data_IF_223735142615
#
_entry.id   IF_223735142615
#
_cell.length_a   1.000
_cell.length_b   1.000
_cell.length_c   1.000
_cell.angle_alpha   90.00
_cell.angle_beta   90.00
_cell.angle_gamma   90.00
#
_symmetry.space_group_name_H-M   'P 1'
#
loop_
_entity.id
_entity.type
_entity.pdbx_description
1 polymer ?
#
# COMPACT_ATOMS: atom_id res chain seq x y z
N UNK A 1 68.86 -38.31 1.93
CA UNK A 1 67.50 -38.55 2.66
C UNK A 1 66.99 -37.27 2.65
N UNK A 2 66.43 -36.89 1.91
CA UNK A 2 65.09 -35.77 1.32
C UNK A 2 63.75 -35.62 1.86
N UNK A 3 63.28 -34.90 2.98
CA UNK A 3 62.34 -34.83 3.41
C UNK A 3 61.18 -34.14 2.91
N UNK A 4 60.53 -34.65 2.50
CA UNK A 4 59.51 -34.01 1.35
C UNK A 4 57.96 -33.65 2.39
N UNK A 5 57.94 -32.13 3.04
CA UNK A 5 56.78 -32.13 4.05
C UNK A 5 55.98 -31.69 2.93
N UNK A 6 54.47 -32.31 3.00
CA UNK A 6 53.11 -32.77 2.40
C UNK A 6 52.75 -31.44 3.07
N UNK A 7 52.21 -30.70 2.93
CA UNK A 7 51.48 -28.88 3.18
C UNK A 7 50.36 -29.78 2.85
N UNK A 8 49.34 -30.01 3.61
CA UNK A 8 47.74 -30.71 3.81
C UNK A 8 46.83 -29.22 3.27
N UNK A 9 46.58 -28.23 2.62
CA UNK A 9 45.44 -27.20 2.61
C UNK A 9 44.13 -27.88 2.84
N UNK A 10 43.87 -27.31 4.26
CA UNK A 10 42.47 -27.28 4.89
C UNK A 10 41.73 -26.13 4.40
N UNK A 11 41.32 -26.87 2.90
CA UNK A 11 40.11 -25.65 2.41
C UNK A 11 38.57 -25.67 3.32
N UNK A 12 38.84 -24.99 3.92
CA UNK A 12 37.81 -24.40 4.86
C UNK A 12 36.33 -23.81 3.89
N UNK A 13 35.74 -25.05 3.91
CA UNK A 13 34.44 -24.37 2.80
C UNK A 13 33.40 -23.72 3.75
N UNK A 14 33.13 -22.17 4.16
CA UNK A 14 32.77 -21.32 4.97
C UNK A 14 31.15 -21.81 4.27
N UNK A 15 30.13 -22.52 4.53
CA UNK A 15 28.68 -22.18 3.88
C UNK A 15 28.36 -20.90 3.94
N UNK A 16 27.94 -20.52 2.67
CA UNK A 16 27.16 -18.94 2.50
C UNK A 16 26.09 -18.93 2.76
N UNK A 17 25.63 -18.76 4.01
CA UNK A 17 24.03 -19.30 4.25
C UNK A 17 23.68 -17.67 4.90
N UNK A 18 24.49 -16.36 4.37
CA UNK A 18 24.78 -14.85 4.55
C UNK A 18 23.56 -14.47 3.51
N UNK A 19 22.69 -14.93 2.69
CA UNK A 19 22.08 -13.75 1.68
C UNK A 19 20.56 -14.03 2.62
N UNK A 20 20.18 -14.30 3.37
CA UNK A 20 18.42 -14.02 4.06
C UNK A 20 18.60 -13.20 5.14
N UNK A 21 19.73 -13.74 6.10
CA UNK A 21 19.35 -12.66 7.00
C UNK A 21 19.55 -11.14 6.62
N UNK A 22 20.82 -11.03 5.88
CA UNK A 22 21.00 -9.60 5.10
C UNK A 22 19.98 -8.93 4.55
N UNK A 23 18.65 -9.54 3.80
CA UNK A 23 17.95 -9.28 3.46
C UNK A 23 16.24 -9.22 3.97
N UNK A 24 16.25 -9.87 5.44
CA UNK A 24 15.55 -9.21 5.86
C UNK A 24 15.53 -8.29 6.76
N UNK A 25 16.88 -8.08 7.69
CA UNK A 25 16.94 -6.97 8.42
C UNK A 25 16.88 -5.51 7.36
N UNK A 26 17.31 -5.82 5.72
CA UNK A 26 17.48 -4.71 4.78
C UNK A 26 15.81 -4.25 4.80
N UNK A 27 14.67 -4.92 4.41
CA UNK A 27 13.58 -5.07 4.35
C UNK A 27 12.93 -4.24 5.46
N UNK A 28 12.78 -4.96 6.81
CA UNK A 28 12.85 -4.23 8.16
C UNK A 28 13.07 -2.61 7.82
N UNK A 29 14.64 -2.21 7.93
CA UNK A 29 15.48 -1.27 7.68
C UNK A 29 14.29 -0.31 6.74
N UNK A 30 13.91 -0.53 5.52
CA UNK A 30 13.03 0.14 4.51
C UNK A 30 11.88 0.16 5.52
N UNK A 31 11.56 -0.57 6.14
CA UNK A 31 9.85 -0.28 6.50
C UNK A 31 9.99 0.64 7.56
N UNK A 32 10.92 0.86 7.99
CA UNK A 32 11.25 1.35 9.65
C UNK A 32 11.11 2.85 9.40
N UNK A 33 12.20 3.17 8.22
CA UNK A 33 12.57 4.73 7.68
C UNK A 33 11.03 5.54 7.44
N UNK A 34 10.28 4.61 6.49
CA UNK A 34 9.42 4.74 6.05
C UNK A 34 8.27 4.88 7.33
N UNK A 35 8.11 4.19 7.94
CA UNK A 35 7.13 4.54 9.19
C UNK A 35 7.68 5.54 9.65
N UNK A 36 8.65 5.83 10.03
CA UNK A 36 9.70 6.63 11.03
C UNK A 36 9.58 8.24 10.24
N UNK A 37 9.58 8.55 8.53
CA UNK A 37 8.83 9.60 8.04
C UNK A 37 7.34 9.96 8.23
N UNK A 38 6.46 8.64 8.04
CA UNK A 38 5.05 8.96 8.11
C UNK A 38 4.47 9.40 9.68
N UNK A 39 5.37 8.85 10.57
CA UNK A 39 5.89 9.77 12.36
C UNK A 39 6.40 11.35 12.45
N UNK A 40 6.66 11.46 11.57
CA UNK A 40 6.92 12.76 11.93
C UNK A 40 5.65 14.43 12.14
N UNK A 41 4.72 13.66 11.07
CA UNK A 41 3.12 13.87 10.96
C UNK A 41 2.49 13.78 12.75
N UNK A 42 2.29 14.09 13.92
CA UNK A 42 2.12 13.93 14.50
C UNK A 42 0.39 13.60 14.82
N UNK A 43 -0.19 14.76 14.42
CA UNK A 43 -1.30 15.14 14.05
C UNK A 43 -1.49 16.10 12.55
N UNK A 44 -2.98 15.96 11.89
CA UNK A 44 -2.73 16.54 11.20
C UNK A 44 -4.32 17.05 10.38
N UNK A 45 -4.67 17.89 9.82
CA UNK A 45 -5.78 18.20 8.83
C UNK A 45 -5.20 18.23 7.81
N UNK A 46 -6.66 17.55 6.39
CA UNK A 46 -6.25 18.03 4.83
C UNK A 46 -7.97 17.76 4.39
N UNK A 47 -7.92 18.67 3.79
CA UNK A 47 -8.94 18.28 2.36
C UNK A 47 -8.56 17.59 1.47
N UNK A 48 -9.46 16.57 1.36
CA UNK A 48 -9.48 15.57 0.57
C UNK A 48 -10.74 15.47 -0.60
N UNK A 49 -10.47 15.40 -1.40
CA UNK A 49 -11.03 15.43 -2.60
C UNK A 49 -11.36 14.06 -3.63
N UNK A 50 -12.07 13.58 -3.73
CA UNK A 50 -12.42 12.20 -4.49
C UNK A 50 -13.06 12.21 -5.39
N UNK A 51 -12.46 11.49 -6.19
CA UNK A 51 -13.08 11.72 -8.25
C UNK A 51 -13.04 9.93 -8.45
N UNK A 52 -14.28 9.48 -8.68
CA UNK A 52 -14.77 8.53 -9.20
C UNK A 52 -14.65 8.19 -10.67
N UNK A 53 -13.82 7.29 -11.55
CA UNK A 53 -14.15 7.36 -12.71
C UNK A 53 -14.46 5.89 -13.19
N UNK A 54 -15.43 5.38 -13.23
CA UNK A 54 -16.06 3.88 -13.70
C UNK A 54 -17.20 3.53 -15.33
N UNK A 55 -16.64 2.85 -16.16
CA UNK A 55 -17.35 3.14 -17.08
C UNK A 55 -18.95 2.81 -16.76
N UNK A 56 -19.97 3.59 -17.42
CA UNK A 56 -21.29 3.75 -16.99
C UNK A 56 -21.75 4.30 -15.52
N UNK A 57 -20.87 4.99 -14.65
CA UNK A 57 -20.79 5.38 -13.76
C UNK A 57 -20.57 6.88 -13.38
N UNK A 58 -21.32 7.75 -13.33
CA UNK A 58 -20.60 9.58 -13.03
C UNK A 58 -21.37 9.50 -11.23
N UNK A 59 -20.17 10.07 -10.70
CA UNK A 59 -20.39 10.24 -9.18
C UNK A 59 -19.45 11.81 -9.59
N UNK A 60 -20.39 12.76 -8.76
CA UNK A 60 -19.81 14.08 -8.56
C UNK A 60 -18.35 14.13 -8.00
N UNK A 61 -17.83 14.90 -7.87
CA UNK A 61 -16.44 15.05 -7.19
C UNK A 61 -16.91 15.30 -5.65
N UNK A 62 -16.54 14.23 -4.85
CA UNK A 62 -16.90 14.32 -3.15
C UNK A 62 -15.37 15.35 -2.05
N UNK A 63 -16.02 16.15 -1.47
CA UNK A 63 -14.89 16.68 -0.46
C UNK A 63 -15.27 16.54 0.54
N UNK A 64 -14.17 16.10 1.31
CA UNK A 64 -14.06 15.49 2.76
C UNK A 64 -12.76 16.50 3.55
N UNK A 65 -13.09 16.45 4.81
CA UNK A 65 -12.29 17.35 5.80
C UNK A 65 -12.02 16.09 6.47
N UNK A 66 -10.79 15.72 6.80
CA UNK A 66 -10.05 14.50 7.27
C UNK A 66 -8.87 15.09 8.59
N UNK A 67 -9.23 14.64 9.65
CA UNK A 67 -8.61 14.63 11.14
C UNK A 67 -7.91 13.42 11.00
N UNK A 68 -6.24 13.50 11.20
CA UNK A 68 -5.67 12.22 11.71
C UNK A 68 -5.15 13.03 12.86
N UNK A 69 -4.60 11.68 13.70
CA UNK A 69 -3.69 11.98 15.14
C UNK A 69 -2.97 10.55 14.99
N UNK A 70 -1.89 10.65 15.20
CA UNK A 70 -1.18 9.37 16.00
C UNK A 70 -1.58 8.41 17.14
N UNK A 71 -1.44 7.46 17.13
CA UNK A 71 -1.33 6.41 16.62
C UNK A 71 -2.32 6.35 14.72
N UNK A 72 -3.70 6.40 15.19
CA UNK A 72 -4.69 5.73 14.45
C UNK A 72 -5.90 6.50 14.90
N UNK A 73 -5.94 7.56 15.59
CA UNK A 73 -7.41 8.44 15.26
C UNK A 73 -7.55 9.10 14.20
N UNK A 74 -8.70 8.56 13.47
CA UNK A 74 -9.07 9.67 12.15
C UNK A 74 -10.77 9.93 12.41
N UNK A 75 -10.58 10.98 12.20
CA UNK A 75 -12.07 11.73 11.95
C UNK A 75 -12.23 11.94 10.35
N UNK A 76 -13.59 11.95 10.44
CA UNK A 76 -13.66 12.45 8.47
C UNK A 76 -15.40 13.33 8.53
N UNK A 77 -14.99 14.40 8.16
CA UNK A 77 -16.58 15.34 7.90
C UNK A 77 -16.23 15.45 6.43
N UNK A 78 -17.96 15.43 5.85
CA UNK A 78 -18.41 15.57 4.58
C UNK A 78 -19.29 16.60 4.71
N UNK A 79 -19.82 17.76 3.63
CA UNK A 79 -21.13 18.45 3.51
C UNK A 79 -21.37 17.39 2.92
N UNK A 80 -22.76 17.21 3.49
CA UNK A 80 -24.22 16.38 2.83
C UNK A 80 -23.78 14.22 2.76
N UNK A 81 -24.72 14.14 2.44
CA UNK A 81 -24.55 12.07 2.60
C UNK A 81 -22.88 12.08 1.88
N UNK A 82 -21.93 11.38 2.41
CA UNK A 82 -21.10 10.68 1.69
C UNK A 82 -20.77 9.69 2.76
N UNK A 83 -20.56 8.47 1.54
CA UNK A 83 -19.74 7.12 2.11
C UNK A 83 -18.39 7.43 1.55
N UNK A 84 -17.79 7.11 2.67
CA UNK A 84 -15.85 6.56 2.76
C UNK A 84 -15.67 5.93 2.08
N UNK A 85 -14.43 5.48 1.93
CA UNK A 85 -13.64 4.00 1.45
C UNK A 85 -13.20 3.83 2.99
N UNK A 86 -13.91 2.35 3.63
CA UNK A 86 -13.27 2.12 4.43
C UNK A 86 -11.69 1.50 4.29
N UNK A 87 -11.29 1.40 3.46
CA UNK A 87 -9.84 0.61 2.80
C UNK A 87 -8.95 1.51 2.45
N UNK A 88 -7.80 1.61 3.34
CA UNK A 88 -6.40 2.34 2.52
C UNK A 88 -6.21 3.18 2.99
N UNK A 89 -7.14 4.45 3.14
CA UNK A 89 -6.68 6.00 2.45
C UNK A 89 -5.79 6.52 3.39
N UNK A 90 -5.60 6.02 4.55
CA UNK A 90 -4.93 6.35 5.85
C UNK A 90 -4.30 5.70 6.84
N UNK A 91 -4.03 4.52 5.90
CA UNK A 91 -3.06 3.21 7.06
C UNK A 91 -2.07 3.85 7.20
N UNK A 92 -1.08 3.52 8.16
CA UNK A 92 0.01 3.79 8.17
C UNK A 92 1.12 3.10 7.16
N UNK A 93 2.45 3.44 7.05
CA UNK A 93 3.09 2.55 6.03
C UNK A 93 3.78 1.08 5.83
N UNK A 94 3.28 0.85 7.39
CA UNK A 94 3.53 -0.40 8.42
C UNK A 94 2.33 -1.37 7.96
N UNK A 95 1.22 -0.91 7.56
CA UNK A 95 0.01 -1.97 7.63
C UNK A 95 -0.02 -1.93 6.44
N UNK A 96 0.99 -1.76 5.24
CA UNK A 96 1.07 -2.29 3.81
C UNK A 96 1.84 -3.44 3.83
N UNK A 97 2.62 -3.57 5.05
CA UNK A 97 3.51 -4.69 5.14
C UNK A 97 2.34 -5.50 6.02
N UNK A 98 1.66 -5.36 6.75
CA UNK A 98 1.82 -6.55 7.64
C UNK A 98 0.65 -7.61 7.45
N UNK A 99 -0.10 -7.88 6.11
CA UNK A 99 -0.76 -8.52 5.54
C UNK A 99 0.01 -9.64 4.66
N UNK A 100 1.75 -9.25 4.33
CA UNK A 100 2.61 -9.69 3.34
C UNK A 100 3.14 -11.25 4.43
N UNK A 101 3.90 -12.11 4.28
CA UNK A 101 4.36 -12.78 4.03
C UNK A 101 6.01 -13.25 2.98
N UNK A 102 6.60 -13.96 3.56
CA UNK A 102 7.54 -14.45 2.07
C UNK A 102 8.39 -13.33 1.43
N UNK A 103 8.43 -12.15 2.48
CA UNK A 103 8.54 -10.74 1.75
C UNK A 103 10.08 -11.19 1.36
N UNK A 104 10.45 -10.41 0.15
CA UNK A 104 11.77 -10.15 -0.43
C UNK A 104 12.14 -9.02 -1.29
N UNK A 105 13.30 -8.79 -0.77
CA UNK A 105 13.99 -6.97 -1.64
C UNK A 105 14.27 -7.44 -2.84
N UNK A 106 13.19 -7.19 -4.02
CA UNK A 106 13.39 -7.53 -5.68
C UNK A 106 14.50 -6.39 -6.31
N UNK A 107 14.53 -5.22 -5.74
CA UNK A 107 15.61 -4.09 -5.92
C UNK A 107 16.26 -3.36 -5.08
N UNK A 108 17.03 -2.71 -4.98
CA UNK A 108 17.56 -1.37 -4.69
C UNK A 108 18.39 -1.21 -5.43
N UNK A 109 18.10 0.33 -5.60
CA UNK A 109 19.08 1.20 -6.46
C UNK A 109 19.22 2.23 -5.41
N UNK A 110 20.65 2.71 -5.82
CA UNK A 110 20.72 3.89 -4.34
C UNK A 110 20.97 4.86 -4.94
N UNK A 111 21.43 4.96 -6.47
CA UNK A 111 21.86 5.70 -7.62
C UNK A 111 20.25 6.29 -8.08
N UNK A 112 19.24 5.56 -7.98
CA UNK A 112 17.77 6.11 -8.13
C UNK A 112 17.00 6.53 -7.33
N UNK A 113 17.15 5.88 -5.70
CA UNK A 113 16.57 6.39 -4.34
C UNK A 113 15.36 5.43 -4.30
N UNK A 114 15.55 4.12 -4.95
CA UNK A 114 14.36 3.23 -5.16
C UNK A 114 14.64 1.90 -4.48
N UNK A 115 13.73 1.16 -3.78
CA UNK A 115 13.58 0.12 -3.78
C UNK A 115 12.03 -0.73 -3.53
N UNK A 116 12.23 -1.64 -4.06
CA UNK A 116 11.30 -2.75 -4.33
C UNK A 116 11.43 -3.56 -3.68
N UNK A 117 9.78 -4.02 -2.35
CA UNK A 117 9.85 -4.95 -1.64
C UNK A 117 8.56 -5.94 -2.61
N UNK A 118 8.58 -7.03 -2.55
CA UNK A 118 7.54 -7.95 -3.17
C UNK A 118 7.02 -9.19 -1.35
N UNK A 119 6.06 -9.42 -1.59
CA UNK A 119 5.26 -10.18 -0.53
C UNK A 119 4.24 -11.28 -1.05
N UNK A 120 3.80 -11.95 -0.38
CA UNK A 120 3.22 -13.05 -0.74
C UNK A 120 1.31 -12.74 0.25
N UNK A 121 0.34 -12.62 -0.23
CA UNK A 121 -0.55 -11.58 0.46
C UNK A 121 -1.09 -12.60 1.46
N UNK A 122 -1.89 -12.93 3.02
CA UNK A 122 -2.33 -13.36 3.43
C UNK A 122 -3.94 -13.49 3.37
N UNK A 123 -4.28 -14.21 2.61
CA UNK A 123 -5.85 -14.34 2.54
C UNK A 123 -6.64 -14.28 3.94
N UNK A 124 -6.24 -14.59 4.79
CA UNK A 124 -7.00 -14.74 5.78
C UNK A 124 -7.30 -13.34 6.63
N UNK A 125 -6.30 -12.55 6.26
CA UNK A 125 -6.06 -11.28 6.97
C UNK A 125 -6.95 -10.39 6.34
N UNK A 126 -7.51 -11.12 4.83
CA UNK A 126 -8.20 -9.29 3.97
C UNK A 126 -9.62 -9.92 4.75
N UNK A 127 -10.16 -10.79 5.69
CA UNK A 127 -11.37 -10.84 5.80
C UNK A 127 -12.26 -10.97 4.90
N UNK A 128 -11.82 -11.52 3.21
CA UNK A 128 -12.59 -11.70 1.98
C UNK A 128 -13.24 -12.50 1.59
N UNK A 129 -14.39 -12.76 1.84
CA UNK A 129 -15.04 -14.11 1.49
C UNK A 129 -14.76 -14.57 0.50
N UNK A 130 -13.75 -14.85 -0.56
CA UNK A 130 -13.41 -15.44 -1.61
C UNK A 130 -14.07 -16.41 -1.95
N UNK A 131 -14.64 -16.57 -3.04
CA UNK A 131 -15.07 -17.58 -3.76
C UNK A 131 -14.45 -19.18 -3.25
N UNK A 132 -15.15 -19.91 -3.26
CA UNK A 132 -14.59 -21.24 -2.54
C UNK A 132 -13.71 -21.87 -3.72
N UNK A 133 -14.26 -21.45 -4.71
CA UNK A 133 -13.04 -21.96 -6.32
C UNK A 133 -11.65 -21.38 -6.42
N UNK A 134 -11.70 -20.01 -5.93
CA UNK A 134 -10.24 -19.67 -5.72
C UNK A 134 -9.61 -20.50 -4.63
N UNK A 135 -9.89 -20.21 -3.49
CA UNK A 135 -9.30 -21.07 -2.46
C UNK A 135 -9.22 -22.36 -2.84
N UNK A 136 -9.43 -22.87 -3.53
CA UNK A 136 -9.02 -24.24 -4.09
C UNK A 136 -7.86 -24.20 -5.41
N UNK A 137 -8.01 -23.70 -5.76
CA UNK A 137 -6.70 -23.36 -6.97
C UNK A 137 -5.79 -22.18 -6.46
N UNK A 138 -5.34 -22.28 -4.96
CA UNK A 138 -3.44 -22.33 -4.94
C UNK A 138 -3.93 -20.77 -4.76
N UNK A 139 -4.98 -19.68 -4.68
CA UNK A 139 -4.68 -18.15 -5.30
C UNK A 139 -4.03 -17.81 -4.24
N UNK A 140 -3.01 -16.99 -4.68
CA UNK A 140 -2.06 -16.62 -4.22
C UNK A 140 -1.37 -14.74 -4.91
N UNK A 141 -2.28 -14.30 -4.61
CA UNK A 141 -1.95 -12.61 -5.41
C UNK A 141 -0.34 -12.17 -4.28
N UNK A 142 0.12 -11.61 -4.84
CA UNK A 142 1.25 -11.28 -4.36
C UNK A 142 1.50 -9.51 -4.92
N UNK A 143 1.59 -8.79 -3.71
CA UNK A 143 2.45 -7.08 -3.76
C UNK A 143 3.25 -6.80 -3.64
N UNK A 144 3.70 -5.87 -4.85
CA UNK A 144 5.26 -4.94 -5.07
C UNK A 144 4.66 -4.06 -4.71
N UNK A 145 5.73 -3.47 -3.16
CA UNK A 145 5.54 -1.96 -2.81
C UNK A 145 6.58 -1.40 -3.32
N UNK A 146 6.78 -0.26 -4.13
CA UNK A 146 7.92 1.06 -4.45
C UNK A 146 8.20 2.17 -3.42
N UNK A 147 9.37 2.27 -3.10
CA UNK A 147 9.61 2.86 -1.88
C UNK A 147 10.87 4.28 -2.70
N UNK A 148 10.49 5.19 -1.94
CA UNK A 148 11.22 6.04 -2.55
C UNK A 148 12.29 6.57 -0.98
N UNK A 149 13.52 6.16 -1.39
CA UNK A 149 14.33 6.08 0.05
C UNK A 149 15.24 7.36 0.09
N UNK A 150 14.86 8.35 -0.66
CA UNK A 150 14.99 9.39 -0.80
C UNK A 150 14.34 9.99 0.58
N UNK A 151 13.14 10.13 0.19
CA UNK A 151 12.01 10.48 0.97
C UNK A 151 11.43 9.44 2.10
N UNK A 152 11.53 8.19 1.70
CA UNK A 152 11.05 7.77 2.68
C UNK A 152 9.59 7.39 2.69
N UNK A 153 8.97 7.67 1.57
CA UNK A 153 7.35 7.33 1.27
C UNK A 153 7.15 5.82 0.21
N UNK A 154 6.08 5.43 0.35
CA UNK A 154 5.61 4.20 -0.73
C UNK A 154 4.48 5.31 -2.11
N UNK A 155 5.47 4.96 -3.00
CA UNK A 155 5.40 5.83 -4.29
C UNK A 155 4.28 4.50 -5.41
N UNK A 156 4.26 3.62 -5.65
CA UNK A 156 3.73 2.85 -5.82
C UNK A 156 3.49 1.31 -5.01
N UNK A 157 1.88 0.73 -5.29
CA UNK A 157 1.80 -0.53 -4.35
C UNK A 157 1.24 -1.04 -5.91
N UNK A 158 1.75 -2.72 -6.25
CA UNK A 158 0.75 -3.28 -7.18
C UNK A 158 0.79 -4.65 -6.97
N UNK A 159 -0.77 -4.84 -6.58
CA UNK A 159 -1.40 -6.10 -6.47
C UNK A 159 -1.55 -7.69 -7.39
N UNK A 160 -1.22 -8.21 -7.79
CA UNK A 160 -0.63 -9.13 -8.86
C UNK A 160 -1.37 -10.65 -9.20
N UNK A 161 -1.77 -10.83 -9.52
CA UNK A 161 -2.50 -12.38 -9.34
C UNK A 161 -1.17 -13.12 -10.49
N UNK A 162 -0.30 -14.05 -10.35
CA UNK A 162 0.62 -14.53 -11.09
C UNK A 162 1.09 -13.12 -12.27
N UNK A 163 0.79 -13.41 -13.33
CA UNK A 163 1.29 -11.67 -14.13
C UNK A 163 0.23 -10.99 -14.35
N UNK A 164 -0.93 -11.25 -13.67
CA UNK A 164 -2.59 -10.40 -13.55
C UNK A 164 -2.13 -9.46 -12.92
N UNK A 165 -1.95 -7.80 -13.10
CA UNK A 165 -2.30 -6.59 -12.53
C UNK A 165 -3.93 -6.51 -12.00
N UNK A 166 -3.77 -6.68 -10.67
CA UNK A 166 -4.93 -6.61 -10.31
C UNK A 166 -5.79 -5.05 -9.96
N UNK A 167 -4.71 -4.50 -9.22
CA UNK A 167 -4.81 -3.45 -8.37
C UNK A 167 -3.61 -2.39 -8.78
N UNK A 168 -3.65 -1.43 -8.66
CA UNK A 168 -2.36 -0.25 -8.78
C UNK A 168 -2.47 1.15 -7.78
N UNK A 169 -2.08 1.46 -6.87
CA UNK A 169 -2.04 1.92 -6.15
C UNK A 169 -0.72 3.44 -6.64
N UNK A 170 -0.73 4.56 -6.93
CA UNK A 170 0.34 5.57 -7.19
C UNK A 170 0.40 6.78 -6.54
N UNK A 171 1.37 7.07 -5.87
CA UNK A 171 0.95 8.45 -4.76
C UNK A 171 2.11 9.16 -5.04
N UNK A 172 1.85 10.56 -4.97
CA UNK A 172 2.95 11.71 -5.21
C UNK A 172 2.28 12.44 -3.88
N UNK A 173 3.91 13.27 -3.97
CA UNK A 173 4.38 14.21 -2.50
C UNK A 173 4.45 15.01 -2.11
N UNK A 174 4.33 15.99 -1.56
CA UNK A 174 5.14 17.30 -1.46
C UNK A 174 5.80 17.22 -0.30
N UNK A 175 7.14 18.40 -0.33
CA UNK A 175 7.56 18.36 1.29
C UNK A 175 6.57 19.82 1.69
N UNK A 176 6.38 19.98 2.86
CA UNK A 176 5.52 20.97 3.58
C UNK A 176 6.67 21.12 4.84
N UNK A 177 6.81 22.71 5.00
CA UNK A 177 7.87 23.09 5.99
C UNK A 177 9.28 22.82 5.86
N UNK A 178 9.52 22.02 4.64
CA UNK A 178 11.12 21.58 4.65
C UNK A 178 11.13 20.44 5.27
N UNK A 179 10.17 19.87 6.04
CA UNK A 179 10.44 18.59 6.77
C UNK A 179 9.64 17.16 6.93
N UNK A 180 7.95 17.69 6.38
CA UNK A 180 7.12 16.68 6.22
C UNK A 180 6.47 16.44 4.77
N UNK A 181 7.13 15.14 4.67
CA UNK A 181 6.51 14.28 2.95
C UNK A 181 5.20 13.83 3.35
N UNK A 182 4.10 14.41 2.77
CA UNK A 182 2.25 14.69 2.71
C UNK A 182 2.16 14.21 1.69
N UNK A 183 1.26 13.32 1.17
CA UNK A 183 0.60 12.98 -0.33
C UNK A 183 -0.32 13.78 -0.69
N UNK A 184 -0.04 14.49 -1.95
CA UNK A 184 -1.11 15.34 -2.61
C UNK A 184 -1.99 14.68 -4.03
N UNK A 185 -1.54 13.66 -4.07
CA UNK A 185 -2.32 12.82 -5.21
C UNK A 185 -2.28 11.45 -4.88
N UNK A 186 -3.41 10.57 -4.47
CA UNK A 186 -3.57 9.34 -4.66
C UNK A 186 -4.55 8.86 -5.71
N UNK A 187 -3.57 7.70 -6.78
CA UNK A 187 -4.68 7.34 -7.88
C UNK A 187 -4.34 5.42 -7.49
N UNK A 188 -5.82 5.27 -7.66
CA UNK A 188 -5.72 3.87 -7.40
C UNK A 188 -6.41 3.26 -9.12
N UNK A 189 -5.99 2.75 -9.38
CA UNK A 189 -6.24 1.97 -10.90
C UNK A 189 -6.65 0.07 -10.54
N UNK A 190 -7.97 0.28 -11.05
CA UNK A 190 -8.57 -1.68 -11.15
C UNK A 190 -8.36 -2.11 -12.37
N UNK A 191 -7.84 -3.21 -12.80
CA UNK A 191 -7.34 -4.22 -13.99
C UNK A 191 -8.12 -5.13 -14.75
N UNK A 192 -9.48 -5.60 -13.30
CA UNK A 192 -9.84 -7.02 -13.02
C UNK A 192 -11.03 -7.03 -14.77
N UNK A 193 -10.16 -8.24 -15.16
CA UNK A 193 -11.13 -8.87 -17.01
C UNK A 193 -12.33 -9.51 -16.63
N UNK A 194 -11.55 -10.36 -14.89
CA UNK A 194 -12.38 -11.72 -14.77
C UNK A 194 -14.01 -11.43 -14.08
N UNK A 195 -15.31 -12.25 -14.77
CA UNK A 195 -16.36 -11.86 -14.34
C UNK A 195 -16.38 -12.18 -12.88
N UNK A 196 -15.93 -13.54 -12.24
CA UNK A 196 -15.81 -13.61 -10.57
C UNK A 196 -15.20 -12.88 -9.89
N UNK A 197 -14.24 -12.11 -10.48
CA UNK A 197 -12.90 -11.68 -9.65
C UNK A 197 -13.87 -10.01 -9.74
N UNK A 198 -14.39 -9.61 -10.92
CA UNK A 198 -15.30 -8.08 -11.13
C UNK A 198 -15.92 -8.56 -10.12
N UNK A 199 -16.97 -9.34 -9.50
CA UNK A 199 -17.72 -9.78 -8.98
C UNK A 199 -17.49 -9.21 -7.39
N UNK A 200 -16.30 -9.87 -7.18
CA UNK A 200 -15.68 -9.13 -5.72
C UNK A 200 -15.42 -7.99 -5.44
N UNK A 201 -14.32 -7.79 -6.83
CA UNK A 201 -14.07 -6.19 -6.30
C UNK A 201 -15.19 -4.93 -6.55
N UNK A 202 -16.24 -5.43 -7.45
CA UNK A 202 -17.67 -4.93 -7.55
C UNK A 202 -18.05 -4.46 -6.09
N UNK A 203 -18.29 -5.70 -4.91
CA UNK A 203 -18.22 -5.24 -3.57
C UNK A 203 -17.48 -4.31 -2.63
N UNK A 204 -16.31 -4.69 -3.02
CA UNK A 204 -15.47 -3.43 -2.45
C UNK A 204 -15.54 -2.22 -3.07
N UNK A 205 -15.50 -2.07 -4.42
CA UNK A 205 -15.76 -0.33 -5.06
C UNK A 205 -17.62 -0.42 -4.16
N UNK A 206 -18.50 -1.26 -4.51
CA UNK A 206 -19.34 -1.01 -3.44
C UNK A 206 -19.48 -0.42 -1.82
N UNK A 207 -18.84 -1.15 -1.27
CA UNK A 207 -18.32 -0.98 0.15
C UNK A 207 -17.76 0.71 -0.10
N UNK A 208 -16.82 1.11 -1.21
CA UNK A 208 -16.48 2.81 -0.90
C UNK A 208 -17.21 3.77 -1.45
N UNK A 209 -18.56 3.39 -2.47
CA UNK A 209 -19.25 4.17 -2.71
C UNK A 209 -20.67 3.91 -2.59
N UNK A 210 -21.10 3.18 -1.94
CA UNK A 210 -22.60 3.62 -0.84
C UNK A 210 -23.41 2.85 -2.14
N UNK A 211 -23.19 2.50 -3.34
CA UNK A 211 -24.45 2.14 -4.19
C UNK A 211 -23.61 0.93 -5.35
N UNK A 212 -23.70 0.35 -6.05
CA UNK A 212 -23.79 -0.67 -6.96
C UNK A 212 -23.80 -0.02 -8.23
N UNK A 213 -22.27 0.23 -8.30
CA UNK A 213 -21.97 1.41 -9.39
C UNK A 213 -21.90 1.39 -10.98
N UNK A 214 -21.57 -0.44 -10.99
CA UNK A 214 -21.47 -1.23 -12.24
C UNK A 214 -22.50 -1.78 -12.68
N UNK A 215 -23.05 -1.82 -14.06
CA UNK A 215 -24.07 -2.84 -14.31
C UNK A 215 -23.91 -4.11 -14.64
N UNK A 216 -24.43 -4.60 -14.05
CA UNK A 216 -24.58 -6.52 -13.72
C UNK A 216 -23.77 -7.28 -15.34
N UNK A 217 -23.86 -6.40 -16.31
CA UNK A 217 -23.71 -6.93 -17.35
C UNK A 217 -21.97 -6.89 -17.99
N UNK A 218 -21.35 -6.29 -17.16
CA UNK A 218 -20.10 -6.05 -17.49
C UNK A 218 -18.98 -7.10 -16.77
N UNK A 219 -18.48 -7.85 -17.76
CA UNK A 219 -17.18 -8.94 -17.40
C UNK A 219 -15.82 -8.38 -17.31
N UNK A 220 -16.18 -6.77 -17.19
CA UNK A 220 -14.84 -5.84 -16.46
C UNK A 220 -15.10 -4.98 -15.88
N UNK A 221 -14.10 -4.99 -14.55
CA UNK A 221 -14.17 -4.08 -13.96
C UNK A 221 -12.77 -3.10 -14.47
N UNK A 222 -12.86 -1.88 -15.10
CA UNK A 222 -11.94 -1.20 -15.31
C UNK A 222 -12.28 0.31 -14.44
N UNK A 223 -11.75 0.45 -13.39
CA UNK A 223 -11.88 1.29 -12.80
C UNK A 223 -10.58 2.41 -12.13
N UNK A 224 -10.89 3.98 -12.08
CA UNK A 224 -10.00 4.79 -11.57
C UNK A 224 -10.33 5.66 -10.55
N UNK A 225 -10.10 5.55 -9.13
CA UNK A 225 -9.87 6.45 -8.02
C UNK A 225 -8.97 7.49 -7.73
N UNK A 226 -9.61 8.55 -7.95
CA UNK A 226 -8.41 9.74 -8.00
C UNK A 226 -8.49 10.29 -6.91
N UNK A 227 -7.85 10.85 -6.08
CA UNK A 227 -7.76 11.51 -4.50
C UNK A 227 -6.91 12.56 -4.17
N UNK A 228 -7.47 13.64 -4.26
CA UNK A 228 -6.47 15.32 -4.08
C UNK A 228 -6.70 15.46 -3.18
N UNK A 229 -5.34 15.99 -2.05
CA UNK A 229 -5.23 16.32 -0.76
C UNK A 229 -4.56 17.80 -0.88
N UNK A 230 -5.59 18.39 -0.25
CA UNK A 230 -4.97 20.18 -0.14
C UNK A 230 -5.15 20.71 1.43
N UNK A 231 -4.37 21.82 1.35
CA UNK A 231 -5.06 22.46 2.43
C UNK A 231 -4.17 21.79 4.17
N UNK A 232 -3.27 21.46 3.66
CA UNK A 232 -2.61 20.74 5.20
C UNK A 232 -2.41 22.06 5.75
N UNK A 233 -2.76 21.23 7.35
CA UNK A 233 -2.37 21.91 8.47
C UNK A 233 -2.06 20.60 9.49
N UNK A 234 -0.45 20.75 9.93
CA UNK A 234 0.51 19.85 10.21
C UNK A 234 0.70 20.01 11.87
N UNK A 235 0.88 19.34 12.69
CA UNK A 235 0.97 19.46 13.98
C UNK A 235 1.02 20.85 14.99
N UNK A 236 -0.69 21.05 14.60
CA UNK A 236 -1.39 22.25 15.20
C UNK A 236 -1.82 21.47 16.33
N UNK A 237 -2.14 20.42 16.85
CA UNK A 237 -2.55 19.84 18.17
C UNK A 237 -3.96 19.28 17.74
N UNK A 238 -4.21 18.60 17.56
CA UNK A 238 -5.60 18.70 17.37
C UNK A 238 -6.33 17.27 18.66
N UNK A 239 -7.49 18.51 19.81
CA UNK A 239 -7.41 17.90 20.70
C UNK A 239 -7.94 16.48 20.49
N UNK A 240 -8.03 15.37 21.18
CA UNK A 240 -8.63 14.30 21.36
C UNK A 240 -10.07 14.28 21.49
N UNK A 241 -10.88 15.17 22.18
CA UNK A 241 -12.08 15.62 22.16
C UNK A 241 -12.97 15.82 20.34
N UNK A 242 -11.94 16.22 19.85
CA UNK A 242 -12.61 15.57 18.67
C UNK A 242 -12.99 14.55 17.14
N UNK A 243 -12.46 13.70 18.76
CA UNK A 243 -12.49 11.72 17.94
C UNK A 243 -13.43 11.33 18.57
N UNK A 244 -13.91 12.00 19.86
CA UNK A 244 -15.01 11.23 20.23
C UNK A 244 -16.28 11.29 19.62
N UNK A 245 -17.18 10.28 19.58
CA UNK A 245 -18.51 10.30 18.97
C UNK A 245 -19.34 11.00 20.31
#
# INVERSE_FOLDING_TARGET
MRYTRLIIFLIFIIGLNGNNVDSESAIQRLIDNTQGQFEKARDYQVTMTIELKVPGFRMPRKRYTVFFKQPDKLKIRSKGFGMLPKTGLFTSPKDNFDNLRNMRLIKISQEEGIAYIKGDVIIDSLKLKMPNEYAKLGFRPSVTVKIDTVNWVIKNIVTELDTLKLVEITNSYKSFNGQYIMPVESKVQYYVKDAKLSSWLKNDITSIVGQNPISQNSDMVEGKISITYTDYIINEGIKNSLFKD
#
